data_IF_376654870313
#
_entry.id   IF_376654870313
#
_cell.length_a   1.000
_cell.length_b   1.000
_cell.length_c   1.000
_cell.angle_alpha   90.00
_cell.angle_beta   90.00
_cell.angle_gamma   90.00
#
_symmetry.space_group_name_H-M   'P 1'
#
loop_
_entity.id
_entity.type
_entity.pdbx_description
1 polymer ?
#
# COMPACT_ATOMS: atom_id res chain seq x y z
N UNK A 1 -16.28 -26.79 14.50
CA UNK A 1 -15.33 -25.55 14.35
C UNK A 1 -13.92 -25.66 14.29
N UNK A 2 -13.07 -25.14 12.95
CA UNK A 2 -11.86 -24.94 13.15
C UNK A 2 -10.94 -24.15 14.11
N UNK A 3 -9.78 -23.74 14.09
CA UNK A 3 -8.97 -22.24 14.41
C UNK A 3 -9.60 -21.25 13.99
N UNK A 4 -9.23 -20.18 14.66
CA UNK A 4 -9.41 -18.86 14.15
C UNK A 4 -8.82 -18.54 12.85
N UNK A 5 -7.43 -19.16 12.42
CA UNK A 5 -7.05 -19.01 11.20
C UNK A 5 -7.68 -19.98 9.86
N UNK A 6 -8.26 -20.73 10.36
CA UNK A 6 -9.23 -21.62 9.81
C UNK A 6 -10.96 -20.68 9.58
N UNK A 7 -11.17 -20.38 9.82
CA UNK A 7 -12.17 -19.13 9.78
C UNK A 7 -11.62 -17.89 9.10
N UNK A 8 -10.81 -17.03 9.82
CA UNK A 8 -9.85 -16.30 8.66
C UNK A 8 -10.01 -16.40 6.90
N UNK A 9 -9.16 -17.86 6.77
CA UNK A 9 -8.97 -18.16 5.94
C UNK A 9 -10.27 -18.26 5.31
N UNK A 10 -11.84 -18.95 5.34
CA UNK A 10 -12.99 -18.81 4.92
C UNK A 10 -13.47 -17.79 4.30
N UNK A 11 -13.32 -16.32 4.62
CA UNK A 11 -12.98 -15.19 4.11
C UNK A 11 -12.91 -15.47 2.56
N UNK A 12 -11.85 -16.29 2.08
CA UNK A 12 -11.00 -15.90 1.12
C UNK A 12 -11.53 -17.58 0.23
N UNK A 13 -11.36 -18.29 0.87
CA UNK A 13 -11.83 -19.44 0.66
C UNK A 13 -13.35 -19.74 -0.15
N UNK A 14 -14.27 -18.96 0.45
CA UNK A 14 -15.45 -19.38 0.15
C UNK A 14 -15.92 -17.91 -1.05
N UNK A 15 -16.12 -18.08 -1.76
CA UNK A 15 -16.75 -16.76 -2.88
C UNK A 15 -18.32 -16.66 -2.56
N UNK A 16 -18.08 -15.58 -2.02
CA UNK A 16 -20.02 -14.94 -1.17
C UNK A 16 -20.10 -13.93 -1.82
N UNK A 17 -21.03 -13.62 -2.50
CA UNK A 17 -21.50 -12.08 -2.61
C UNK A 17 -21.55 -10.95 -1.26
N UNK A 18 -22.25 -11.65 -0.16
CA UNK A 18 -22.39 -11.34 0.71
C UNK A 18 -21.96 -12.60 2.29
N UNK A 19 -20.64 -11.69 2.46
CA UNK A 19 -20.40 -11.91 3.78
C UNK A 19 -20.88 -11.37 5.25
N UNK A 20 -21.13 -12.22 6.44
CA UNK A 20 -21.66 -11.60 7.23
C UNK A 20 -20.67 -11.72 8.16
N UNK A 21 -20.44 -10.70 9.50
CA UNK A 21 -19.97 -11.18 10.67
C UNK A 21 -21.19 -12.07 11.56
N UNK A 22 -21.11 -12.94 12.17
CA UNK A 22 -21.77 -13.50 12.90
C UNK A 22 -21.85 -13.49 14.48
N UNK A 23 -21.32 -12.56 15.14
CA UNK A 23 -21.03 -12.44 16.72
C UNK A 23 -21.46 -10.78 16.77
N UNK A 24 -21.19 -10.50 18.32
CA UNK A 24 -21.98 -9.29 18.62
C UNK A 24 -20.93 -7.89 18.39
N UNK A 25 -21.31 -7.08 18.39
CA UNK A 25 -20.10 -5.87 18.48
C UNK A 25 -18.72 -6.16 18.98
N UNK A 26 -19.29 -5.70 20.85
CA UNK A 26 -18.29 -6.14 21.95
C UNK A 26 -17.26 -7.12 21.61
N UNK A 27 -17.42 -8.53 21.01
CA UNK A 27 -16.79 -9.40 20.72
C UNK A 27 -15.97 -9.20 19.50
N UNK A 28 -16.08 -8.56 18.68
CA UNK A 28 -15.51 -7.93 17.29
C UNK A 28 -14.57 -6.94 17.58
N UNK A 29 -15.05 -6.03 18.80
CA UNK A 29 -14.00 -4.61 19.06
C UNK A 29 -12.85 -5.27 20.15
N UNK A 30 -13.04 -6.45 20.50
CA UNK A 30 -11.64 -6.88 21.45
C UNK A 30 -10.95 -7.79 20.43
N UNK A 31 -11.02 -8.17 19.34
CA UNK A 31 -10.25 -8.65 18.17
C UNK A 31 -10.03 -7.88 16.90
N UNK A 32 -9.50 -6.95 17.49
CA UNK A 32 -9.48 -5.29 16.44
C UNK A 32 -8.87 -6.25 15.39
N UNK A 33 -7.50 -6.64 15.50
CA UNK A 33 -6.51 -7.08 14.53
C UNK A 33 -7.31 -8.23 13.27
N UNK A 34 -8.16 -8.96 13.71
CA UNK A 34 -8.80 -10.18 13.00
C UNK A 34 -9.78 -9.11 12.16
N UNK A 35 -10.54 -8.27 12.75
CA UNK A 35 -11.58 -7.53 12.00
C UNK A 35 -10.93 -6.63 11.26
N UNK A 36 -10.30 -5.74 11.39
CA UNK A 36 -9.55 -5.55 10.35
C UNK A 36 -8.89 -6.28 9.77
N UNK A 37 -8.13 -6.88 9.43
CA UNK A 37 -7.98 -8.33 8.11
C UNK A 37 -9.10 -8.64 7.43
N UNK A 38 -10.14 -8.99 8.46
CA UNK A 38 -11.62 -9.65 7.53
C UNK A 38 -12.16 -8.32 7.04
N UNK A 39 -12.56 -7.55 7.51
CA UNK A 39 -12.80 -5.89 6.50
C UNK A 39 -12.08 -5.68 5.57
N UNK A 40 -11.15 -5.74 5.38
CA UNK A 40 -9.71 -5.34 4.31
C UNK A 40 -10.04 -6.57 3.09
N UNK A 41 -10.42 -7.58 3.66
CA UNK A 41 -10.91 -8.75 2.08
C UNK A 41 -12.00 -8.42 1.37
N UNK A 42 -11.57 -7.85 -0.25
CA UNK A 42 -12.79 -7.53 -0.91
C UNK A 42 -13.70 -8.26 -0.81
N UNK A 43 -15.18 -8.25 -1.25
CA UNK A 43 -16.33 -8.71 -1.77
C UNK A 43 -16.22 -9.44 -3.32
N UNK A 44 -15.67 -8.30 -4.36
CA UNK A 44 -16.00 -8.95 -5.64
C UNK A 44 -13.98 -8.52 -5.69
N UNK A 45 -13.37 -9.79 -6.57
CA UNK A 45 -12.10 -9.51 -6.87
C UNK A 45 -12.27 -9.97 -8.45
N UNK A 46 -11.15 -9.80 -8.98
CA UNK A 46 -10.53 -9.23 -10.37
C UNK A 46 -10.27 -10.96 -10.70
N UNK A 47 -9.96 -11.58 -10.04
CA UNK A 47 -9.62 -13.04 -10.31
C UNK A 47 -9.09 -13.73 -9.33
N UNK A 48 -9.80 -15.10 -9.67
CA UNK A 48 -9.43 -16.54 -8.56
C UNK A 48 -9.08 -17.55 -8.84
N UNK A 49 -8.34 -17.85 -8.04
CA UNK A 49 -7.07 -19.25 -8.22
C UNK A 49 -7.31 -20.45 -6.99
N UNK A 50 -7.15 -21.38 -7.62
CA UNK A 50 -6.40 -22.57 -6.33
C UNK A 50 -4.90 -22.74 -6.45
N UNK A 51 -4.18 -22.34 -5.83
CA UNK A 51 -2.20 -22.35 -5.78
C UNK A 51 -2.08 -23.60 -5.36
N UNK A 52 -3.23 -24.69 -4.47
CA UNK A 52 -2.55 -25.73 -4.44
C UNK A 52 -3.56 -26.25 -3.60
N UNK A 53 -3.95 -27.85 -3.34
CA UNK A 53 -4.92 -28.67 -3.17
C UNK A 53 -5.28 -29.78 -3.48
N UNK A 54 -6.27 -30.82 -2.30
CA UNK A 54 -5.93 -32.08 -2.56
C UNK A 54 -7.66 -32.33 -1.63
N UNK A 55 -8.95 -32.89 -3.10
CA UNK A 55 -10.04 -33.02 -2.54
C UNK A 55 -10.27 -33.41 -1.32
N UNK A 56 -11.35 -33.21 -0.50
CA UNK A 56 -11.43 -33.62 0.97
C UNK A 56 -10.55 -33.73 1.93
N UNK A 57 -8.99 -32.90 1.43
CA UNK A 57 -8.10 -32.70 2.79
C UNK A 57 -7.80 -31.53 3.01
N UNK A 58 -7.05 -30.56 1.67
CA UNK A 58 -6.82 -28.88 2.44
C UNK A 58 -7.06 -28.20 0.98
N UNK A 59 -7.03 -26.92 0.99
CA UNK A 59 -7.28 -25.96 -0.08
C UNK A 59 -6.43 -25.00 -0.22
N UNK A 60 -5.88 -24.28 -0.59
CA UNK A 60 -4.98 -22.70 -0.79
C UNK A 60 -5.67 -21.89 -1.58
N UNK A 61 -6.21 -21.04 -1.53
CA UNK A 61 -6.67 -20.46 -2.44
C UNK A 61 -6.49 -18.66 -2.78
N UNK A 62 -6.34 -17.97 -3.87
CA UNK A 62 -5.65 -16.84 -3.89
C UNK A 62 -6.82 -16.06 -4.84
N UNK A 63 -6.82 -15.15 -4.23
CA UNK A 63 -7.62 -13.96 -4.83
C UNK A 63 -7.10 -12.72 -4.95
N UNK A 64 -7.41 -11.95 -6.03
CA UNK A 64 -6.64 -10.70 -6.46
C UNK A 64 -7.63 -9.60 -7.01
N UNK A 65 -7.62 -8.39 -6.20
CA UNK A 65 -7.87 -7.14 -6.53
C UNK A 65 -7.16 -5.99 -6.77
N UNK A 66 -7.36 -5.71 -7.50
CA UNK A 66 -6.46 -4.62 -8.22
C UNK A 66 -4.99 -4.83 -8.18
N UNK A 67 -3.80 -4.32 -7.16
CA UNK A 67 -2.62 -5.08 -6.55
C UNK A 67 -2.16 -5.48 -5.45
N UNK A 68 -3.48 -6.00 -5.04
CA UNK A 68 -3.15 -6.51 -3.65
C UNK A 68 -3.82 -8.11 -3.90
N UNK A 69 -3.39 -8.97 -3.16
CA UNK A 69 -3.62 -10.45 -3.11
C UNK A 69 -4.32 -11.10 -1.60
N UNK A 70 -4.80 -11.81 -1.91
CA UNK A 70 -5.59 -12.08 -0.33
C UNK A 70 -5.27 -13.83 -0.56
N UNK A 71 -4.80 -14.70 0.05
CA UNK A 71 -4.21 -16.04 0.24
C UNK A 71 -5.05 -16.63 1.07
N UNK A 72 -6.11 -17.48 1.19
CA UNK A 72 -6.34 -18.60 2.42
C UNK A 72 -6.11 -19.78 1.90
N UNK A 73 -5.56 -20.51 2.82
CA UNK A 73 -5.73 -21.77 3.67
C UNK A 73 -6.23 -22.37 4.34
N UNK A 74 -7.04 -23.79 4.02
CA UNK A 74 -7.72 -24.15 5.06
C UNK A 74 -7.54 -25.80 5.18
N UNK A 75 -7.23 -26.60 6.24
CA UNK A 75 -7.23 -28.23 6.24
C UNK A 75 -8.23 -29.00 7.07
N UNK A 76 -8.45 -30.23 6.73
CA UNK A 76 -9.50 -30.73 7.45
C UNK A 76 -8.96 -31.01 8.48
N UNK A 77 -9.41 -32.23 9.59
CA UNK A 77 -8.58 -32.51 10.82
C UNK A 77 -7.46 -33.04 10.91
N UNK A 78 -6.97 -33.53 9.77
CA UNK A 78 -5.65 -34.26 9.67
C UNK A 78 -4.73 -31.99 9.80
N UNK A 79 -3.44 -32.54 10.66
CA UNK A 79 -2.32 -31.35 10.73
C UNK A 79 -1.49 -31.79 9.55
N UNK A 80 -1.37 -30.30 8.58
CA UNK A 80 -0.30 -30.48 8.03
C UNK A 80 0.72 -29.41 7.16
N UNK A 81 1.78 -29.38 6.80
CA UNK A 81 2.77 -28.38 6.22
C UNK A 81 2.17 -28.44 4.78
N UNK A 82 1.83 -26.78 4.36
CA UNK A 82 1.78 -26.52 3.12
C UNK A 82 2.34 -25.68 2.35
N UNK A 83 3.39 -25.68 1.30
CA UNK A 83 4.28 -25.02 0.73
C UNK A 83 3.67 -23.98 -0.04
N UNK A 84 3.84 -22.82 0.09
CA UNK A 84 3.26 -21.95 -0.75
C UNK A 84 4.72 -21.45 -1.83
N UNK A 85 4.48 -21.77 -2.93
CA UNK A 85 5.35 -20.40 -3.67
C UNK A 85 4.15 -19.99 -4.81
N UNK A 86 5.12 -18.59 -4.96
CA UNK A 86 4.58 -17.30 -5.36
C UNK A 86 5.14 -16.43 -6.64
N UNK A 87 4.98 -17.99 -7.53
CA UNK A 87 5.64 -17.79 -8.98
C UNK A 87 4.22 -17.09 -9.66
N UNK A 88 3.19 -16.76 -9.57
CA UNK A 88 2.06 -16.21 -9.85
C UNK A 88 2.44 -14.50 -9.84
N UNK A 89 2.73 -14.25 -9.00
CA UNK A 89 3.40 -12.89 -8.90
C UNK A 89 4.36 -12.18 -9.95
N UNK A 90 3.96 -11.11 -10.26
CA UNK A 90 4.68 -9.98 -10.76
C UNK A 90 5.99 -10.41 -11.32
N UNK A 91 6.91 -10.55 -12.03
CA UNK A 91 8.55 -10.34 -11.57
C UNK A 91 8.41 -8.63 -11.37
N UNK A 92 9.58 -8.48 -10.99
CA UNK A 92 10.46 -7.15 -10.23
C UNK A 92 9.17 -6.67 -9.30
N UNK A 93 8.43 -7.25 -8.40
CA UNK A 93 7.45 -6.36 -7.62
C UNK A 93 7.98 -7.24 -6.31
N UNK A 94 7.73 -6.26 -5.44
CA UNK A 94 7.75 -7.21 -3.96
C UNK A 94 6.21 -6.54 -3.37
N UNK A 95 5.80 -7.72 -2.00
CA UNK A 95 4.67 -7.18 -1.49
C UNK A 95 5.57 -7.41 0.19
N UNK A 96 4.49 -6.61 0.54
CA UNK A 96 4.75 -6.84 2.26
C UNK A 96 3.84 -7.53 2.38
N UNK A 97 3.82 -8.88 2.98
CA UNK A 97 2.80 -9.95 3.32
C UNK A 97 2.32 -10.01 4.74
N UNK A 98 0.97 -9.73 5.16
CA UNK A 98 0.27 -9.74 6.56
C UNK A 98 0.31 -11.23 6.93
N UNK A 99 0.75 -12.32 7.46
CA UNK A 99 0.26 -13.78 7.59
C UNK A 99 -0.48 -13.99 9.02
N UNK A 100 -1.76 -14.48 9.15
CA UNK A 100 -2.22 -15.04 10.05
C UNK A 100 -1.96 -16.55 10.08
N UNK A 101 -1.68 -17.42 10.57
CA UNK A 101 -1.40 -18.48 10.78
C UNK A 101 -1.54 -19.46 12.05
N UNK A 102 -2.33 -20.38 12.14
CA UNK A 102 -1.80 -21.12 13.56
C UNK A 102 -0.72 -21.40 14.31
N UNK A 103 -1.13 -21.00 15.58
CA UNK A 103 -0.31 -21.33 16.95
C UNK A 103 0.29 -22.16 17.48
N UNK A 104 1.18 -22.37 17.97
CA UNK A 104 1.88 -24.02 18.54
C UNK A 104 1.25 -24.58 19.35
N UNK A 105 0.00 -23.93 19.65
CA UNK A 105 -1.04 -24.76 20.99
C UNK A 105 -2.30 -24.50 19.62
N UNK A 106 -2.25 -24.28 18.76
CA UNK A 106 -4.01 -24.31 18.19
C UNK A 106 -4.39 -25.61 17.93
N UNK A 107 -3.83 -26.88 18.24
CA UNK A 107 -4.40 -28.06 18.28
C UNK A 107 -5.87 -27.89 19.63
N UNK A 108 -4.80 -27.30 20.92
CA UNK A 108 -5.66 -27.37 21.78
C UNK A 108 -6.44 -26.52 22.36
N UNK A 109 -6.09 -25.38 21.60
CA UNK A 109 -6.97 -23.65 22.01
C UNK A 109 -7.07 -23.12 20.90
N UNK A 110 -7.84 -23.26 19.75
CA UNK A 110 -8.44 -22.54 19.20
C UNK A 110 -8.27 -21.17 18.30
N UNK A 111 -7.90 -20.35 19.53
CA UNK A 111 -7.68 -18.66 19.12
C UNK A 111 -6.46 -18.58 19.26
N UNK A 112 -5.69 -19.57 19.04
CA UNK A 112 -4.25 -19.72 19.47
C UNK A 112 -3.95 -19.10 18.13
N UNK A 113 -3.14 -18.11 17.81
CA UNK A 113 -2.74 -17.61 16.51
C UNK A 113 -1.31 -16.67 16.13
N UNK A 114 -0.76 -16.67 15.45
CA UNK A 114 0.95 -15.35 14.88
C UNK A 114 0.58 -15.09 13.89
N UNK A 115 0.51 -13.65 14.15
CA UNK A 115 0.63 -12.92 13.19
C UNK A 115 1.85 -12.64 12.45
N UNK A 116 2.43 -12.23 11.46
CA UNK A 116 3.94 -12.21 10.98
C UNK A 116 3.95 -11.67 10.04
N UNK A 117 4.64 -10.51 9.68
CA UNK A 117 5.10 -10.03 8.56
C UNK A 117 6.27 -10.04 7.61
N UNK A 118 5.88 -10.09 6.32
CA UNK A 118 7.06 -10.84 5.39
C UNK A 118 6.88 -10.35 4.19
N UNK A 119 8.18 -9.71 3.52
CA UNK A 119 9.12 -9.71 2.29
C UNK A 119 8.70 -10.72 1.44
N UNK A 120 7.36 -10.55 0.57
CA UNK A 120 7.32 -11.58 -0.52
C UNK A 120 7.66 -11.04 -2.16
N UNK A 121 8.22 -12.15 -2.97
CA UNK A 121 8.36 -11.85 -4.41
C UNK A 121 8.20 -12.68 -4.95
N UNK A 122 8.52 -12.84 -6.41
CA UNK A 122 8.06 -13.90 -7.40
C UNK A 122 8.67 -15.51 -7.27
N UNK A 123 9.71 -15.20 -6.47
CA UNK A 123 10.65 -16.73 -5.81
C UNK A 123 11.07 -17.15 -4.67
N UNK A 124 9.73 -15.91 -4.01
CA UNK A 124 9.83 -16.43 -2.41
C UNK A 124 9.09 -18.00 -2.52
N UNK A 125 9.06 -18.88 -1.48
CA UNK A 125 8.76 -19.94 -0.72
C UNK A 125 8.34 -19.38 0.62
N UNK A 126 7.55 -20.10 0.97
CA UNK A 126 7.02 -20.43 2.68
C UNK A 126 6.46 -21.62 3.08
N UNK A 127 6.89 -22.00 3.93
CA UNK A 127 6.03 -23.03 4.18
C UNK A 127 5.48 -22.97 5.99
N UNK A 128 4.34 -23.47 5.77
CA UNK A 128 3.29 -22.74 6.65
C UNK A 128 2.62 -24.06 7.24
N UNK A 129 2.75 -24.44 8.89
CA UNK A 129 2.15 -25.24 9.20
C UNK A 129 0.73 -24.82 9.57
N UNK A 130 -0.40 -26.25 9.71
CA UNK A 130 -2.08 -25.95 9.87
C UNK A 130 -2.47 -27.08 10.84
N UNK A 131 -2.52 -26.61 11.58
CA UNK A 131 -3.18 -27.53 13.31
C UNK A 131 -4.46 -28.64 12.33
N UNK A 132 -4.51 -29.34 13.03
CA UNK A 132 -6.09 -29.98 13.14
C UNK A 132 -7.58 -28.93 13.19
N UNK A 133 -7.53 -29.33 11.70
CA UNK A 133 -9.15 -28.33 11.20
C UNK A 133 -8.25 -26.83 11.01
N UNK A 134 -7.11 -26.96 10.71
CA UNK A 134 -6.47 -25.11 11.29
C UNK A 134 -6.59 -24.74 9.87
N UNK A 135 -6.07 -23.34 9.83
CA UNK A 135 -5.33 -22.28 8.50
C UNK A 135 -5.01 -21.79 8.58
N UNK A 136 -4.88 -20.83 7.16
CA UNK A 136 -3.80 -19.54 7.68
C UNK A 136 -4.45 -18.27 6.56
N UNK A 137 -4.65 -17.23 6.63
CA UNK A 137 -5.31 -16.20 6.06
C UNK A 137 -3.45 -15.13 5.62
N UNK A 138 -3.71 -15.16 4.56
CA UNK A 138 -2.64 -13.93 3.98
C UNK A 138 -2.73 -12.73 3.26
N UNK A 139 -2.63 -11.55 3.42
CA UNK A 139 -2.66 -9.99 2.78
C UNK A 139 -1.64 -10.03 2.05
N UNK A 140 -1.32 -9.65 0.63
CA UNK A 140 -0.25 -9.07 -0.13
C UNK A 140 -0.72 -7.49 -0.49
N UNK A 141 0.17 -6.63 -0.09
CA UNK A 141 0.23 -5.83 -0.81
C UNK A 141 1.52 -4.98 -1.09
N UNK A 142 1.45 -4.23 -1.80
CA UNK A 142 2.45 -3.66 -2.64
C UNK A 142 3.68 -3.39 -1.70
N UNK A 143 5.02 -3.79 -1.40
CA UNK A 143 6.16 -3.53 -0.91
C UNK A 143 6.87 -2.40 -1.96
N UNK A 144 6.27 -1.18 -1.29
CA UNK A 144 6.71 0.00 -1.52
C UNK A 144 8.02 0.30 -1.69
N UNK A 145 9.21 0.21 -2.90
CA UNK A 145 10.06 0.33 -3.23
C UNK A 145 10.37 2.22 -2.98
N UNK A 146 10.72 2.03 -1.70
CA UNK A 146 11.54 3.18 -0.96
C UNK A 146 12.68 3.70 -1.29
N UNK A 147 13.16 4.55 -1.76
CA UNK A 147 14.84 4.93 -1.54
C UNK A 147 15.14 6.08 0.04
N UNK A 148 16.24 6.16 -0.10
CA UNK A 148 16.30 6.66 1.38
C UNK A 148 16.10 8.72 0.82
N UNK A 149 16.03 9.61 1.69
CA UNK A 149 15.49 10.46 1.76
C UNK A 149 17.22 11.03 2.09
N UNK A 150 17.53 11.97 1.11
CA UNK A 150 19.02 12.40 1.12
C UNK A 150 18.74 14.20 0.98
N UNK A 151 20.35 14.64 0.71
CA UNK A 151 20.09 15.73 0.13
C UNK A 151 20.03 15.53 -0.96
N UNK A 152 20.27 16.97 -1.30
CA UNK A 152 20.20 17.18 -3.37
C UNK A 152 21.21 16.78 -4.03
N UNK A 153 21.73 16.24 -4.37
CA UNK A 153 22.72 15.57 -5.33
C UNK A 153 23.33 16.49 -5.71
N UNK A 154 24.93 17.05 -5.77
CA UNK A 154 25.29 17.92 -6.55
C UNK A 154 24.96 18.10 -7.93
N UNK A 155 24.79 16.83 -8.79
CA UNK A 155 24.98 16.86 -9.93
C UNK A 155 23.54 17.01 -10.72
N UNK A 156 22.40 17.46 -10.14
CA UNK A 156 21.05 17.53 -10.03
C UNK A 156 21.16 19.30 -9.51
N UNK A 157 20.47 19.79 -11.31
CA UNK A 157 20.09 21.50 -11.21
C UNK A 157 18.72 21.51 -10.55
N UNK A 158 18.67 21.63 -9.35
CA UNK A 158 17.75 21.78 -8.65
C UNK A 158 17.86 23.11 -7.89
N UNK A 159 16.75 24.03 -8.12
CA UNK A 159 16.69 25.06 -7.21
C UNK A 159 17.01 24.68 -5.60
N UNK A 160 17.87 25.83 -5.12
CA UNK A 160 17.82 25.66 -3.61
C UNK A 160 17.42 26.02 -2.48
N UNK A 161 15.92 26.14 -2.51
CA UNK A 161 14.86 26.05 -1.73
C UNK A 161 14.81 24.53 -1.32
N UNK A 162 15.07 23.52 -2.08
CA UNK A 162 14.64 22.47 -2.05
C UNK A 162 16.38 21.87 -1.14
N UNK A 163 15.21 20.82 -0.23
CA UNK A 163 17.00 20.54 0.84
C UNK A 163 16.98 18.57 1.01
N UNK A 164 15.54 18.53 0.63
CA UNK A 164 15.02 17.30 0.42
C UNK A 164 15.22 16.37 -0.69
N UNK A 165 15.83 15.08 -0.93
CA UNK A 165 15.36 14.36 -2.47
C UNK A 165 15.27 13.17 -2.15
N UNK A 166 14.98 12.44 -2.85
CA UNK A 166 14.48 10.80 -2.70
C UNK A 166 14.09 10.58 -4.19
N UNK A 167 14.41 9.39 -4.62
CA UNK A 167 14.37 9.14 -6.28
C UNK A 167 13.71 7.59 -6.15
N UNK A 168 12.37 7.55 -6.73
CA UNK A 168 11.99 6.19 -7.10
C UNK A 168 11.59 5.58 -8.25
N UNK A 169 12.31 4.76 -8.69
CA UNK A 169 12.13 4.33 -10.26
C UNK A 169 12.49 5.05 -11.49
N UNK A 170 13.68 6.28 -11.17
CA UNK A 170 13.94 6.96 -11.87
C UNK A 170 13.24 8.63 -12.02
N UNK A 171 12.19 8.57 -11.24
CA UNK A 171 11.42 9.80 -11.08
C UNK A 171 11.93 10.12 -9.78
N UNK A 172 11.56 11.43 -9.32
CA UNK A 172 12.42 12.19 -7.97
C UNK A 172 11.66 12.98 -7.46
N UNK A 173 11.53 13.46 -5.64
CA UNK A 173 10.74 13.43 -5.24
C UNK A 173 11.35 14.83 -4.75
N UNK A 174 11.43 16.09 -4.39
CA UNK A 174 12.01 17.29 -3.49
C UNK A 174 10.66 17.87 -2.64
N UNK A 175 11.76 18.50 -1.82
CA UNK A 175 10.72 19.08 -0.65
C UNK A 175 11.77 20.47 0.28
N UNK A 176 11.55 21.91 0.77
CA UNK A 176 11.96 22.07 1.44
C UNK A 176 12.46 21.09 2.78
N UNK A 177 13.11 21.70 3.89
CA UNK A 177 14.01 20.71 4.91
C UNK A 177 12.60 20.92 5.93
N UNK A 178 11.54 22.16 5.97
CA UNK A 178 10.40 21.46 6.60
C UNK A 178 9.73 20.70 6.68
N UNK A 179 9.63 19.54 5.22
CA UNK A 179 8.79 18.36 5.01
C UNK A 179 9.36 17.19 5.93
N UNK A 180 8.37 16.36 6.44
CA UNK A 180 8.82 15.17 6.95
C UNK A 180 9.70 13.98 5.94
N UNK A 181 10.30 13.41 6.65
CA UNK A 181 10.53 12.52 5.50
C UNK A 181 9.40 11.78 5.22
N UNK A 182 8.52 10.97 5.99
CA UNK A 182 7.44 10.58 6.02
C UNK A 182 6.84 11.00 4.63
N UNK A 183 6.23 12.07 4.80
CA UNK A 183 5.81 12.68 3.05
C UNK A 183 6.22 12.68 2.28
N UNK A 184 7.38 12.25 1.54
CA UNK A 184 8.28 12.42 0.67
C UNK A 184 8.13 10.64 0.48
N UNK A 185 8.59 10.29 1.39
CA UNK A 185 8.03 8.31 1.36
C UNK A 185 6.78 8.33 0.87
N UNK A 186 5.93 8.60 1.13
CA UNK A 186 4.30 8.46 0.81
C UNK A 186 4.20 8.91 -0.25
N UNK A 187 4.78 10.18 -1.36
CA UNK A 187 4.17 10.39 -2.41
C UNK A 187 5.38 9.75 -3.34
N UNK A 188 6.27 9.06 -2.77
CA UNK A 188 7.62 7.54 -3.80
C UNK A 188 6.11 6.61 -3.69
N UNK A 189 5.58 6.07 -2.58
CA UNK A 189 5.01 5.01 -3.17
C UNK A 189 3.39 5.13 -3.60
N UNK A 190 2.97 6.49 -3.88
CA UNK A 190 1.60 7.06 -4.65
C UNK A 190 2.11 6.83 -6.00
N UNK A 191 3.46 7.28 -6.35
CA UNK A 191 3.88 8.07 -7.94
C UNK A 191 4.11 6.18 -8.25
N UNK A 192 5.01 5.09 -7.44
CA UNK A 192 4.92 3.65 -7.69
C UNK A 192 3.83 3.33 -8.08
N UNK A 193 2.69 3.61 -7.09
CA UNK A 193 1.77 2.74 -7.38
C UNK A 193 0.87 3.42 -8.81
N UNK A 194 0.75 4.45 -9.10
CA UNK A 194 -0.14 5.52 -10.58
C UNK A 194 0.48 4.54 -11.07
N UNK A 195 1.70 4.45 -11.70
CA UNK A 195 2.56 4.18 -12.66
C UNK A 195 2.78 2.45 -12.73
N UNK A 196 2.26 1.71 -12.07
CA UNK A 196 2.92 0.53 -12.08
C UNK A 196 1.76 -0.18 -12.72
N UNK A 197 0.95 -0.53 -13.56
CA UNK A 197 0.48 -0.71 -15.01
C UNK A 197 0.78 0.12 -16.12
N UNK A 198 1.71 1.17 -15.88
CA UNK A 198 1.79 1.84 -17.24
C UNK A 198 3.53 2.31 -16.97
N UNK A 199 4.34 1.26 -17.34
CA UNK A 199 5.65 1.18 -17.67
C UNK A 199 5.86 2.19 -19.09
N UNK A 200 5.28 2.06 -19.98
CA UNK A 200 5.31 3.52 -21.40
C UNK A 200 5.69 5.08 -20.74
N UNK A 201 4.27 5.03 -20.20
CA UNK A 201 4.43 6.18 -19.28
C UNK A 201 5.03 6.66 -18.14
N UNK A 202 5.59 5.86 -17.51
CA UNK A 202 6.77 6.11 -16.80
C UNK A 202 8.00 6.06 -17.29
N UNK A 203 8.54 5.33 -18.13
CA UNK A 203 9.76 5.60 -18.91
C UNK A 203 9.58 7.18 -19.52
N UNK A 204 8.70 7.24 -20.23
CA UNK A 204 8.64 8.63 -21.00
C UNK A 204 8.86 9.79 -19.93
N UNK A 205 7.99 10.17 -18.84
CA UNK A 205 7.78 10.99 -17.95
C UNK A 205 9.67 10.95 -17.41
N UNK A 206 10.40 9.48 -17.20
CA UNK A 206 11.93 9.92 -16.64
C UNK A 206 12.45 10.68 -17.95
N UNK A 207 12.73 9.95 -19.17
CA UNK A 207 12.94 10.46 -20.14
C UNK A 207 12.77 11.79 -20.00
N UNK A 208 11.40 12.74 -19.77
CA UNK A 208 11.34 14.22 -19.99
C UNK A 208 12.02 14.96 -18.61
N UNK A 209 12.23 14.01 -17.43
CA UNK A 209 12.92 14.88 -16.26
C UNK A 209 11.63 14.88 -15.59
N UNK A 210 10.26 14.23 -15.11
CA UNK A 210 9.36 14.71 -14.63
C UNK A 210 9.76 14.48 -13.15
N UNK A 211 9.15 15.48 -11.88
CA UNK A 211 9.63 15.28 -11.12
C UNK A 211 8.16 15.83 -9.88
N UNK A 212 8.34 15.15 -8.59
CA UNK A 212 7.14 15.91 -7.81
C UNK A 212 7.50 16.85 -6.88
N UNK A 213 6.61 18.15 -6.35
CA UNK A 213 7.64 18.67 -5.23
C UNK A 213 6.49 18.57 -4.15
N UNK A 214 6.92 18.51 -3.07
CA UNK A 214 6.20 18.46 -1.43
C UNK A 214 6.32 19.65 -1.14
N UNK A 215 5.34 20.33 -0.62
CA UNK A 215 4.76 21.75 0.59
C UNK A 215 4.58 21.09 1.80
N UNK A 216 5.22 21.80 2.53
CA UNK A 216 5.20 21.85 3.67
C UNK A 216 4.06 22.24 4.16
N UNK A 217 3.46 22.16 5.23
CA UNK A 217 2.18 22.06 5.95
C UNK A 217 1.86 24.01 6.50
N UNK A 218 3.56 24.38 6.48
CA UNK A 218 3.35 25.59 7.19
C UNK A 218 4.29 26.09 6.03
N UNK A 219 4.21 26.21 4.60
CA UNK A 219 4.78 26.76 3.64
C UNK A 219 3.60 26.94 2.54
N UNK A 220 3.58 27.85 1.60
CA UNK A 220 2.46 27.96 0.61
C UNK A 220 3.06 27.53 -0.57
N UNK A 221 2.05 27.83 -1.71
CA UNK A 221 1.99 27.42 -3.04
C UNK A 221 3.14 28.33 -3.93
N UNK A 222 3.15 29.62 -3.52
CA UNK A 222 4.50 30.79 -3.91
C UNK A 222 5.51 30.24 -3.20
N UNK A 223 5.84 29.89 -2.45
CA UNK A 223 7.15 29.53 -1.71
C UNK A 223 8.19 28.76 -2.64
N UNK A 224 7.17 27.75 -3.53
CA UNK A 224 8.08 26.75 -4.57
C UNK A 224 8.96 28.38 -6.31
N UNK A 225 10.23 27.66 -6.03
CA UNK A 225 10.67 28.20 -7.47
C UNK A 225 9.75 28.35 -8.86
N UNK A 226 9.58 27.20 -8.50
CA UNK A 226 8.52 27.19 -10.20
C UNK A 226 7.11 27.81 -10.49
N UNK A 227 6.54 28.36 -9.30
CA UNK A 227 5.90 29.11 -9.53
C UNK A 227 5.77 30.72 -9.34
N UNK A 228 7.13 30.65 -9.19
CA UNK A 228 7.49 32.20 -9.28
C UNK A 228 7.13 33.13 -10.45
N UNK A 229 6.52 32.59 -11.58
CA UNK A 229 6.32 33.57 -12.73
C UNK A 229 4.29 33.50 -12.77
N UNK A 230 3.87 32.89 -12.02
CA UNK A 230 2.03 33.24 -11.33
C UNK A 230 2.26 34.13 -10.17
N UNK A 231 3.16 34.16 -9.18
CA UNK A 231 3.33 34.52 -8.12
C UNK A 231 4.23 35.48 -7.55
N UNK A 232 3.95 36.99 -9.17
CA UNK A 232 4.56 37.83 -9.49
C UNK A 232 4.41 39.36 -8.89
N UNK A 233 3.00 39.59 -8.14
CA UNK A 233 2.79 40.89 -7.18
C UNK A 233 1.49 39.96 -5.94
N UNK A 234 1.25 40.80 -4.56
CA UNK A 234 1.18 40.41 -3.74
C UNK A 234 -0.48 39.81 -3.74
N UNK A 235 -1.22 40.58 -4.93
CA UNK A 235 -2.58 39.75 -5.03
C UNK A 235 -2.39 38.40 -6.08
N UNK A 236 -1.80 38.51 -6.48
CA UNK A 236 -1.56 36.74 -7.18
C UNK A 236 -0.67 36.10 -6.46
N UNK A 237 0.18 36.40 -5.49
CA UNK A 237 0.64 35.68 -4.14
C UNK A 237 -0.78 35.11 -2.79
N UNK A 238 -1.66 36.02 -2.89
CA UNK A 238 -2.58 35.80 -1.76
C UNK A 238 -4.02 34.54 -2.82
N UNK A 239 -4.29 35.09 -3.75
CA UNK A 239 -5.32 34.03 -4.65
C UNK A 239 -4.42 33.00 -4.85
N UNK A 240 -3.17 32.32 -4.91
CA UNK A 240 -2.53 31.21 -5.36
C UNK A 240 -2.28 30.38 -4.53
N UNK A 241 -1.71 30.66 -3.53
CA UNK A 241 -1.62 30.55 -1.84
C UNK A 241 -3.38 29.78 -1.29
N UNK A 242 -4.24 30.43 -1.40
CA UNK A 242 -5.61 30.17 -0.82
C UNK A 242 -6.45 29.27 -2.07
N UNK A 243 -5.99 29.57 -3.18
CA UNK A 243 -6.40 28.68 -4.22
C UNK A 243 -6.05 27.42 -4.20
N UNK A 244 -4.91 26.47 -4.04
CA UNK A 244 -4.55 25.84 -4.47
C UNK A 244 -3.23 25.10 -3.85
N UNK A 245 -3.22 24.13 -3.14
CA UNK A 245 -1.68 23.21 -2.20
C UNK A 245 -0.98 22.16 -3.43
N UNK A 246 -1.64 21.56 -4.41
CA UNK A 246 -1.17 20.67 -5.57
C UNK A 246 -1.59 21.29 -6.72
N UNK A 247 -0.33 21.35 -7.76
CA UNK A 247 -0.62 21.07 -8.98
C UNK A 247 -0.31 20.16 -9.94
N UNK A 248 -0.83 20.24 -10.76
CA UNK A 248 0.14 18.93 -12.03
C UNK A 248 0.45 19.71 -13.16
N UNK A 249 1.25 19.14 -14.16
CA UNK A 249 1.49 19.76 -14.89
C UNK A 249 1.06 21.24 -16.01
N UNK A 250 1.62 22.13 -16.20
CA UNK A 250 0.96 23.20 -17.23
C UNK A 250 1.38 23.43 -18.53
N UNK A 251 1.53 24.22 -19.26
CA UNK A 251 1.65 23.79 -20.35
C UNK A 251 3.26 25.01 -20.40
N UNK A 252 3.55 25.77 -19.39
CA UNK A 252 4.71 26.45 -19.11
C UNK A 252 6.07 25.88 -18.12
N UNK A 253 5.31 24.33 -17.64
CA UNK A 253 5.76 23.23 -17.38
C UNK A 253 5.42 21.85 -16.98
N UNK A 254 5.24 21.52 -18.00
CA UNK A 254 4.50 20.11 -18.21
C UNK A 254 5.08 19.47 -17.45
N UNK A 255 6.43 19.27 -16.54
CA UNK A 255 7.17 18.29 -16.21
C UNK A 255 7.32 18.27 -14.58
N UNK A 256 6.72 19.65 -13.87
CA UNK A 256 6.69 19.29 -12.61
C UNK A 256 5.29 19.19 -11.76
N UNK A 257 4.97 18.69 -10.81
CA UNK A 257 3.70 18.44 -9.94
C UNK A 257 3.86 18.43 -9.06
N UNK A 258 3.33 19.14 -8.04
CA UNK A 258 3.21 19.55 -6.39
C UNK A 258 1.87 18.99 -5.62
N UNK A 259 1.85 18.36 -4.42
CA UNK A 259 1.06 17.72 -3.40
C UNK A 259 1.53 18.81 -1.81
N UNK A 260 0.46 18.93 -1.05
CA UNK A 260 0.88 19.37 0.20
C UNK A 260 0.84 17.88 1.28
N UNK A 261 1.72 17.90 2.33
CA UNK A 261 2.19 17.60 2.98
C UNK A 261 0.80 16.78 3.53
N UNK A 262 0.22 17.40 4.32
CA UNK A 262 -1.05 17.30 5.01
C UNK A 262 -1.95 16.45 4.06
N UNK A 263 -2.18 16.41 2.66
CA UNK A 263 -2.76 15.56 1.59
C UNK A 263 -1.89 14.46 1.38
N UNK A 264 -0.72 14.11 1.78
CA UNK A 264 0.10 13.02 2.12
C UNK A 264 -0.10 11.76 3.10
N UNK A 265 -0.17 12.80 4.33
CA UNK A 265 -0.31 12.16 5.64
C UNK A 265 -1.23 12.23 6.06
N UNK A 266 -2.96 12.86 5.24
CA UNK A 266 -4.09 12.84 5.96
C UNK A 266 -4.19 13.84 7.45
N UNK A 267 -3.16 14.63 7.15
CA UNK A 267 -3.55 15.09 8.58
C UNK A 267 -4.82 16.39 8.26
N UNK A 268 -4.97 17.05 9.67
CA UNK A 268 -5.89 17.85 10.15
C UNK A 268 -5.98 18.73 9.52
N UNK A 269 -5.51 19.66 8.52
CA UNK A 269 -5.40 20.87 7.76
C UNK A 269 -5.98 20.10 6.67
N UNK A 270 -5.86 18.92 5.96
CA UNK A 270 -6.12 18.37 4.75
C UNK A 270 -7.63 18.84 3.98
N UNK A 271 -7.73 19.30 3.89
CA UNK A 271 -9.06 20.46 3.19
C UNK A 271 -9.85 19.34 2.41
N UNK A 272 -8.96 18.19 1.45
CA UNK A 272 -9.78 17.01 0.19
C UNK A 272 -10.55 16.77 1.48
N UNK A 273 -10.30 16.25 2.69
CA UNK A 273 -11.30 15.50 3.62
C UNK A 273 -12.74 16.12 3.90
N UNK A 274 -12.77 17.40 3.12
CA UNK A 274 -13.93 17.99 4.19
C UNK A 274 -15.23 18.02 2.87
N UNK A 275 -14.67 18.05 0.98
CA UNK A 275 -15.67 17.56 0.18
C UNK A 275 -16.23 16.14 0.49
N UNK A 276 -16.01 15.18 1.12
CA UNK A 276 -16.76 13.97 0.90
C UNK A 276 -17.75 13.56 2.17
N UNK A 277 -18.15 14.47 2.39
CA UNK A 277 -19.51 14.57 3.46
C UNK A 277 -21.07 14.54 2.87
#
# INVERSE_FOLDING_TARGET
>A
MGTRCHQLAAYIVHDSPLTMLCDAPTNYLNEQECVDFITSIPVETDSTFIAAGKMGEYIVSVRKKDINWYIGGMTNWDERDVELDFSFLPSNVRYTATLFADGINANKQAEDYRTEKLIIDKNSRIKIHLASGGGFAMKLELYPVRGEVTSIPERKNIPSFYKKYIETEGLYVTSSEKVSDEALLKACDIISLMLSKRPDVKAHMVKKGCHVMVIGKDEDTCDLPEFAHICNSPDSIAYWNWRARGFGGAPEDEFSASCGEENLLALPQDLSLIHIS
#
